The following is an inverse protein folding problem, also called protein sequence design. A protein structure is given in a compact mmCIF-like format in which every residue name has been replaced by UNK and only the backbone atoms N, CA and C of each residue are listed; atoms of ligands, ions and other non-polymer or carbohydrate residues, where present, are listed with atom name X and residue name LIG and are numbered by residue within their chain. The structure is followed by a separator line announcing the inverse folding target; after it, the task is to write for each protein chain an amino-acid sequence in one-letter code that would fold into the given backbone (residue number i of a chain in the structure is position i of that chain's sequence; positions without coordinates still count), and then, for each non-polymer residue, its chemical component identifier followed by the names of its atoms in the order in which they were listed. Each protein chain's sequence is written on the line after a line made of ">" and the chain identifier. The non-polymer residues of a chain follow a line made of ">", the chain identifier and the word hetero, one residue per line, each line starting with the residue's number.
data_IF_684016487228
#
_entry.id   IF_684016487228
#
_cell.length_a   1.000
_cell.length_b   1.000
_cell.length_c   1.000
_cell.angle_alpha   90.00
_cell.angle_beta   90.00
_cell.angle_gamma   90.00
#
_symmetry.space_group_name_H-M   'P 1'
#
loop_
_entity.id
_entity.type
_entity.pdbx_description
1 polymer ?
#
# COMPACT_ATOMS: atom_id res chain seq x y z
N UNK A 1 10.45 13.82 8.32
CA UNK A 1 9.79 12.82 7.18
C UNK A 1 8.53 12.41 8.18
N UNK A 2 7.34 12.25 7.42
CA UNK A 2 5.91 12.26 7.95
C UNK A 2 6.29 10.43 7.94
N UNK A 3 5.39 10.70 9.18
CA UNK A 3 5.26 8.82 9.75
C UNK A 3 4.15 7.88 9.06
N UNK A 4 4.03 6.67 9.05
CA UNK A 4 3.17 5.61 8.65
C UNK A 4 1.64 6.29 8.41
N UNK A 5 1.40 6.46 9.94
CA UNK A 5 0.47 7.00 10.29
C UNK A 5 -0.07 8.21 9.62
N UNK A 6 0.54 9.46 9.22
CA UNK A 6 0.60 10.82 8.58
C UNK A 6 -0.12 10.29 7.23
N UNK A 7 0.84 9.65 6.56
CA UNK A 7 0.04 9.36 5.07
C UNK A 7 -0.86 8.31 5.34
N UNK A 8 -1.67 7.32 6.05
CA UNK A 8 -2.44 6.74 6.34
C UNK A 8 -3.98 7.96 6.82
N UNK A 9 -3.55 8.37 7.78
CA UNK A 9 -4.50 9.58 7.37
C UNK A 9 -4.46 10.15 6.96
N UNK A 10 -3.88 11.30 5.91
CA UNK A 10 -3.97 11.92 4.42
C UNK A 10 -4.42 11.56 3.21
N UNK A 11 -4.06 9.99 3.04
CA UNK A 11 -4.83 9.71 1.98
C UNK A 11 -6.12 8.88 1.83
N UNK A 12 -5.91 7.96 3.17
CA UNK A 12 -6.99 6.96 3.61
C UNK A 12 -7.86 7.70 4.90
N UNK A 13 -7.46 8.89 4.89
CA UNK A 13 -8.59 9.15 6.32
C UNK A 13 -8.86 7.73 7.63
N UNK A 14 -8.16 7.12 7.77
CA UNK A 14 -7.88 6.68 8.81
C UNK A 14 -7.01 7.20 10.12
N UNK A 15 -7.18 6.82 11.61
CA UNK A 15 -6.18 7.40 12.66
C UNK A 15 -5.87 6.58 13.11
N UNK A 16 -5.83 4.80 12.59
CA UNK A 16 -4.99 4.07 13.20
C UNK A 16 -5.13 2.91 11.99
N UNK A 17 -4.15 1.65 11.94
CA UNK A 17 -3.85 1.09 11.37
C UNK A 17 -4.66 -0.47 11.97
N UNK A 18 -5.65 -1.14 10.97
CA UNK A 18 -5.88 -2.41 11.27
C UNK A 18 -4.69 -3.31 12.04
N UNK A 19 -5.09 -4.01 13.16
CA UNK A 19 -4.23 -5.66 13.18
C UNK A 19 -4.44 -6.53 12.08
N UNK A 20 -3.00 -7.03 11.33
CA UNK A 20 -1.88 -6.69 12.07
C UNK A 20 -0.87 -5.78 10.63
N UNK A 21 -1.49 -4.82 9.80
CA UNK A 21 -0.72 -3.86 9.15
C UNK A 21 -0.17 -3.02 9.78
N UNK A 22 0.19 -2.45 10.96
CA UNK A 22 1.57 -2.13 11.41
C UNK A 22 2.74 -2.52 11.83
N UNK A 23 2.82 -3.81 12.07
CA UNK A 23 3.53 -4.59 12.27
C UNK A 23 4.42 -5.38 10.90
N UNK A 24 3.70 -5.21 9.59
CA UNK A 24 3.59 -5.60 8.51
C UNK A 24 4.53 -4.31 7.55
N UNK A 25 4.08 -3.38 8.04
CA UNK A 25 4.37 -1.85 7.26
C UNK A 25 5.96 -1.69 8.37
N UNK A 26 6.10 -1.94 9.52
CA UNK A 26 7.12 -1.73 9.81
C UNK A 26 8.25 -2.58 9.67
N UNK A 27 7.72 -4.14 9.44
CA UNK A 27 9.12 -5.23 8.54
C UNK A 27 9.71 -4.86 7.32
N UNK A 28 8.41 -4.13 6.21
CA UNK A 28 8.76 -3.83 5.06
C UNK A 28 9.58 -2.52 5.17
N UNK A 29 9.25 -1.52 6.39
CA UNK A 29 10.30 0.35 6.12
C UNK A 29 11.75 -0.33 6.84
N UNK A 30 11.87 -1.57 7.33
CA UNK A 30 13.04 -2.38 7.93
C UNK A 30 13.36 -3.12 6.90
N UNK A 31 13.39 -2.79 5.76
CA UNK A 31 13.82 -3.96 4.74
C UNK A 31 14.16 -4.94 4.81
N UNK A 32 12.91 -5.64 5.68
CA UNK A 32 13.02 -6.91 5.54
C UNK A 32 11.94 -7.67 4.66
N UNK A 33 12.18 -8.66 4.00
CA UNK A 33 11.30 -9.99 3.29
C UNK A 33 10.06 -10.10 4.25
N UNK A 34 9.15 -9.73 3.74
CA UNK A 34 7.92 -9.84 4.23
C UNK A 34 7.05 -10.63 3.84
N UNK A 35 6.81 -12.01 4.63
CA UNK A 35 5.51 -12.78 4.04
C UNK A 35 4.15 -12.23 4.85
N UNK A 36 3.10 -11.71 4.19
CA UNK A 36 1.77 -11.20 4.96
C UNK A 36 0.55 -12.19 4.40
N UNK A 37 0.13 -12.70 5.84
CA UNK A 37 -1.45 -13.51 5.70
C UNK A 37 -2.37 -12.57 6.25
N UNK A 38 -3.05 -12.27 5.44
CA UNK A 38 -4.08 -11.38 5.71
C UNK A 38 -5.70 -12.05 4.83
N UNK A 39 -6.86 -11.52 5.43
CA UNK A 39 -7.92 -12.15 4.98
C UNK A 39 -8.37 -11.02 3.93
N UNK A 40 -9.30 -11.67 2.80
CA UNK A 40 -10.07 -10.84 1.86
C UNK A 40 -10.65 -9.40 2.79
N UNK A 41 -10.40 -8.35 2.08
CA UNK A 41 -10.87 -7.03 2.95
C UNK A 41 -10.41 -6.42 4.31
N UNK A 42 -9.39 -7.27 4.37
CA UNK A 42 -7.96 -6.97 5.79
C UNK A 42 -7.27 -5.91 5.40
N UNK A 43 -7.39 -4.82 4.16
CA UNK A 43 -6.55 -4.01 3.97
C UNK A 43 -4.99 -4.17 3.27
N UNK A 44 -4.92 -5.17 2.83
CA UNK A 44 -3.19 -5.85 2.77
C UNK A 44 -2.51 -4.75 1.70
N UNK A 45 -3.46 -4.24 0.76
CA UNK A 45 -2.90 -3.17 -0.10
C UNK A 45 -2.40 -1.94 0.79
N UNK A 46 -2.72 -1.18 1.77
CA UNK A 46 -1.89 -0.35 2.82
C UNK A 46 -0.98 -0.97 3.20
N UNK A 47 -0.34 -2.13 3.48
CA UNK A 47 1.01 -2.76 3.79
C UNK A 47 1.93 -2.18 3.03
N UNK A 48 1.88 -2.45 1.89
CA UNK A 48 3.05 -2.10 0.70
C UNK A 48 2.69 -0.69 0.39
N UNK A 49 1.54 -0.02 0.06
CA UNK A 49 1.19 1.22 -0.17
C UNK A 49 2.13 2.59 0.49
N UNK A 50 1.76 2.45 2.24
CA UNK A 50 1.93 3.19 3.04
C UNK A 50 3.47 3.53 2.87
N UNK A 51 4.24 2.40 2.64
CA UNK A 51 5.71 2.16 2.86
C UNK A 51 6.27 2.35 1.26
N UNK A 52 5.36 2.20 0.31
CA UNK A 52 6.06 2.65 -0.92
C UNK A 52 5.61 4.53 -0.98
N UNK A 53 5.25 5.12 -0.44
CA UNK A 53 4.89 6.23 -0.23
C UNK A 53 6.10 7.19 0.68
N UNK A 54 6.68 6.57 1.56
CA UNK A 54 8.01 6.95 2.49
C UNK A 54 9.34 6.80 1.81
N UNK A 55 9.08 6.20 0.75
CA UNK A 55 10.72 5.55 0.42
C UNK A 55 10.72 6.72 -1.05
N UNK A 56 12.03 6.89 -1.48
CA UNK A 56 12.21 7.67 -2.72
C UNK A 56 12.07 6.55 -3.80
N UNK A 57 11.72 6.83 -4.76
CA UNK A 57 11.59 5.57 -5.86
C UNK A 57 10.10 5.68 -6.43
N UNK A 58 10.28 4.01 -7.00
CA UNK A 58 9.03 3.40 -7.51
C UNK A 58 8.37 1.63 -6.94
N UNK A 59 7.09 2.09 -6.32
CA UNK A 59 6.85 0.37 -5.95
C UNK A 59 6.21 0.07 -7.10
N UNK A 60 7.07 -1.37 -7.05
CA UNK A 60 6.77 -2.34 -8.32
C UNK A 60 5.62 -3.68 -7.63
N UNK A 61 4.13 -3.38 -7.99
CA UNK A 61 3.61 -4.31 -7.33
C UNK A 61 3.24 -5.33 -8.69
N UNK A 62 3.17 -6.35 -8.94
CA UNK A 62 2.78 -8.04 -9.33
C UNK A 62 1.71 -8.54 -8.58
N UNK A 63 0.75 -8.24 -10.04
CA UNK A 63 -0.76 -8.67 -9.79
C UNK A 63 -1.26 -9.61 -11.21
N UNK A 64 -1.56 -10.84 -10.76
CA UNK A 64 -1.91 -11.76 -11.79
C UNK A 64 -3.31 -11.25 -12.81
N UNK A 65 -3.98 -10.43 -11.96
CA UNK A 65 -5.52 -10.32 -12.91
C UNK A 65 -5.28 -8.58 -13.22
N UNK A 66 -5.42 -8.54 -14.53
CA UNK A 66 -5.60 -7.16 -15.25
C UNK A 66 -6.63 -6.29 -14.35
N UNK A 67 -7.93 -6.96 -14.42
CA UNK A 67 -8.92 -6.28 -13.71
C UNK A 67 -8.74 -5.94 -12.13
N UNK A 68 -7.86 -6.75 -11.06
CA UNK A 68 -7.18 -6.34 -9.97
C UNK A 68 -5.98 -5.11 -10.20
N UNK A 69 -5.58 -5.12 -11.27
CA UNK A 69 -4.40 -3.76 -11.44
C UNK A 69 -5.18 -2.29 -12.19
N UNK A 70 -6.31 -2.68 -12.30
CA UNK A 70 -7.10 -1.18 -12.85
C UNK A 70 -7.79 -0.83 -11.76
N UNK A 71 -8.11 -1.86 -10.98
CA UNK A 71 -8.78 -1.23 -9.47
C UNK A 71 -7.95 -0.94 -8.77
N UNK A 72 -6.88 -1.21 -8.58
CA UNK A 72 -5.70 -0.38 -8.01
C UNK A 72 -5.26 0.73 -8.05
N UNK A 73 -5.34 1.08 -9.60
CA UNK A 73 -4.30 1.74 -10.14
C UNK A 73 -5.86 2.88 -9.90
N UNK A 74 -7.19 3.11 -10.36
CA UNK A 74 -8.25 3.57 -10.50
C UNK A 74 -8.19 3.85 -8.48
N UNK A 75 -8.16 3.15 -7.66
CA UNK A 75 -8.14 3.43 -6.49
C UNK A 75 -7.58 4.49 -6.05
N UNK A 76 -5.98 4.45 -6.13
CA UNK A 76 -5.02 5.08 -6.24
C UNK A 76 -4.64 6.65 -6.77
N UNK A 77 -5.35 6.48 -7.88
CA UNK A 77 -5.71 8.23 -8.65
C UNK A 77 -7.17 8.81 -8.58
N UNK A 78 -8.00 8.18 -7.79
CA UNK A 78 -9.42 8.86 -7.00
C UNK A 78 -8.80 9.68 -5.41
N UNK A 79 -7.53 8.77 -4.81
CA UNK A 79 -6.13 9.55 -3.87
C UNK A 79 -5.64 10.45 -4.01
N UNK A 80 -5.85 10.88 -5.50
CA UNK A 80 -4.40 12.13 -6.29
C UNK A 80 -2.98 11.12 -5.91
N UNK A 81 -2.76 9.71 -5.52
CA UNK A 81 -1.48 9.04 -5.93
C UNK A 81 -1.34 8.51 -7.19
N UNK A 82 -0.07 8.91 -8.07
CA UNK A 82 0.62 8.89 -9.05
C UNK A 82 0.54 7.43 -9.10
N UNK A 83 0.30 6.58 -9.42
CA UNK A 83 0.30 4.69 -10.15
C UNK A 83 -0.51 4.86 -11.72
N UNK A 84 0.54 3.63 -11.99
CA UNK A 84 0.23 3.19 -13.42
C UNK A 84 -0.08 1.54 -13.78
N UNK A 85 -0.83 1.27 -14.41
CA UNK A 85 -0.72 -0.50 -15.17
C UNK A 85 -0.05 -0.22 -16.35
N UNK A 86 0.63 -1.76 -16.54
CA UNK A 86 1.47 -1.91 -17.84
C UNK A 86 0.89 -3.26 -17.35
N UNK A 87 0.09 -3.38 -18.88
CA UNK A 87 -1.15 -4.57 -19.34
C UNK A 87 -0.43 -4.58 -20.91
N UNK A 88 -0.84 -5.78 -21.13
CA UNK A 88 -0.03 -6.11 -22.58
C UNK A 88 -1.22 -6.17 -23.41
#
# INVERSE_FOLDING_TARGET
>A
MQGPLEILKKYWQHDTFREPQDAIIRSVLEGQDTFALMPTGGGKSICFQVPAMMQEGLCLVISPLIALMKDQVQNLSKRGIKAIALTG
#
